data_IF_854919051471
#
_entry.id   IF_854919051471
#
_cell.length_a   1.000
_cell.length_b   1.000
_cell.length_c   1.000
_cell.angle_alpha   90.00
_cell.angle_beta   90.00
_cell.angle_gamma   90.00
#
_symmetry.space_group_name_H-M   'P 1'
#
loop_
_entity.id
_entity.type
_entity.pdbx_description
1 polymer ?
#
# COMPACT_ATOMS: atom_id res chain seq x y z
N UNK A 1 -4.66 1.44 13.62
CA UNK A 1 -4.29 -0.33 13.42
C UNK A 1 -3.31 0.19 11.77
N UNK A 2 -2.31 -0.35 11.62
CA UNK A 2 -1.34 -0.45 10.11
C UNK A 2 -1.88 -1.46 9.57
N UNK A 3 -3.19 -1.12 9.19
CA UNK A 3 -3.46 -2.25 8.14
C UNK A 3 -2.89 -2.75 6.53
N UNK A 4 -1.82 -1.80 6.58
CA UNK A 4 -0.79 -2.01 5.46
C UNK A 4 0.00 -3.10 5.96
N UNK A 5 0.15 -3.44 6.98
CA UNK A 5 1.53 -4.25 7.47
C UNK A 5 1.37 -6.15 6.94
N UNK A 6 0.23 -6.63 7.02
CA UNK A 6 -0.19 -8.29 6.55
C UNK A 6 -0.49 -7.89 4.88
N UNK A 7 0.46 -8.42 4.03
CA UNK A 7 1.04 -8.36 2.98
C UNK A 7 0.85 -9.66 2.61
N UNK A 8 0.37 -10.50 2.06
CA UNK A 8 0.93 -11.75 1.53
C UNK A 8 1.55 -11.22 -0.13
N UNK A 9 2.39 -12.64 0.14
CA UNK A 9 3.48 -12.39 -1.44
C UNK A 9 4.75 -13.47 -0.68
N UNK A 10 5.30 -13.76 -2.00
CA UNK A 10 6.85 -13.91 -1.74
C UNK A 10 7.81 -12.83 -1.67
N UNK A 11 8.32 -13.12 -1.25
CA UNK A 11 10.00 -12.20 -1.08
C UNK A 11 9.96 -11.16 -2.74
N UNK A 12 9.73 -12.30 -3.21
CA UNK A 12 10.20 -11.41 -5.17
C UNK A 12 9.16 -10.41 -4.86
N UNK A 13 8.02 -10.96 -4.96
CA UNK A 13 6.25 -10.08 -5.02
C UNK A 13 6.71 -8.88 -3.95
N UNK A 14 7.10 -9.29 -2.71
CA UNK A 14 7.10 -7.98 -1.92
C UNK A 14 8.23 -6.47 -2.02
N UNK A 15 9.52 -7.25 -2.89
CA UNK A 15 10.35 -6.05 -3.28
C UNK A 15 10.04 -5.22 -4.46
N UNK A 16 8.40 -5.38 -5.01
CA UNK A 16 7.69 -4.14 -5.84
C UNK A 16 6.22 -3.70 -5.09
N UNK A 17 6.38 -3.51 -4.13
CA UNK A 17 5.13 -3.66 -3.03
C UNK A 17 5.66 -2.49 -1.62
N UNK A 18 5.52 -1.29 -1.65
CA UNK A 18 5.65 -0.42 -1.03
C UNK A 18 4.57 0.46 -0.23
N UNK A 19 4.50 0.67 0.79
CA UNK A 19 2.76 1.81 1.09
C UNK A 19 3.83 3.14 2.34
N UNK A 20 3.74 4.00 1.64
CA UNK A 20 4.29 5.44 2.75
C UNK A 20 2.40 5.46 3.11
N UNK A 21 2.88 5.84 4.77
CA UNK A 21 1.63 6.55 5.33
C UNK A 21 2.18 7.70 6.04
N UNK A 22 1.75 9.11 5.85
CA UNK A 22 1.74 10.49 6.83
C UNK A 22 0.61 9.95 7.51
N UNK A 23 0.83 10.48 8.92
CA UNK A 23 -0.49 10.57 9.91
C UNK A 23 0.21 11.69 10.98
N UNK A 24 -0.84 12.57 11.23
CA UNK A 24 -1.11 13.57 11.99
C UNK A 24 -1.54 12.30 13.60
N UNK A 25 -0.84 12.83 14.28
CA UNK A 25 -0.88 12.41 15.75
C UNK A 25 -1.76 12.93 16.71
N UNK A 26 -3.42 12.61 16.88
CA UNK A 26 -3.77 12.97 17.90
C UNK A 26 -3.50 13.57 19.09
N UNK A 27 -3.74 14.88 19.85
CA UNK A 27 -3.13 14.93 20.46
C UNK A 27 -1.57 15.66 20.68
N UNK A 28 -0.82 15.66 19.49
CA UNK A 28 0.39 15.47 19.47
C UNK A 28 0.26 16.32 18.74
N UNK A 29 0.18 16.76 17.39
CA UNK A 29 0.57 17.70 16.21
C UNK A 29 -0.66 18.17 15.24
N UNK A 30 -2.10 17.59 15.87
CA UNK A 30 -3.58 17.71 15.38
C UNK A 30 -4.06 19.12 15.57
N UNK A 31 -3.33 19.77 16.75
CA UNK A 31 -3.87 21.39 16.91
C UNK A 31 -3.10 22.41 16.16
N UNK A 32 -1.90 22.10 15.57
CA UNK A 32 -0.89 22.97 14.95
C UNK A 32 -2.26 23.67 13.89
N UNK A 33 -1.68 25.04 13.78
CA UNK A 33 -2.56 25.71 12.40
C UNK A 33 -2.15 25.24 11.16
N UNK A 34 -0.84 24.70 10.80
CA UNK A 34 0.15 24.47 9.64
C UNK A 34 -0.09 22.51 9.30
N UNK A 35 -0.69 21.91 10.59
CA UNK A 35 -0.79 20.61 10.54
C UNK A 35 -0.94 19.77 9.12
N UNK A 36 -2.42 20.55 8.71
CA UNK A 36 -3.17 20.28 7.31
C UNK A 36 -1.98 20.65 6.11
N UNK A 37 -1.76 21.58 6.26
CA UNK A 37 -1.17 22.11 5.49
C UNK A 37 0.41 21.29 4.94
N UNK A 38 1.32 20.71 6.00
CA UNK A 38 2.27 20.00 6.06
C UNK A 38 1.92 18.29 5.47
N UNK A 39 0.56 18.40 6.04
CA UNK A 39 0.18 16.59 5.91
C UNK A 39 0.13 16.53 4.48
N UNK A 40 -0.81 17.53 3.58
CA UNK A 40 -0.98 17.86 2.44
C UNK A 40 0.10 17.83 1.26
N UNK A 41 1.24 19.19 1.74
CA UNK A 41 2.51 18.94 1.80
C UNK A 41 3.25 17.42 1.27
N UNK A 42 3.13 17.03 2.17
CA UNK A 42 3.97 15.44 2.27
C UNK A 42 2.58 14.42 1.29
N UNK A 43 2.05 14.79 0.65
CA UNK A 43 0.83 13.94 -0.12
C UNK A 43 1.20 14.39 -1.44
N UNK A 44 1.55 15.65 -1.73
CA UNK A 44 2.02 16.51 -3.28
C UNK A 44 3.15 15.62 -3.72
N UNK A 45 4.71 15.31 -2.25
CA UNK A 45 5.69 14.66 -2.36
C UNK A 45 5.26 13.64 -2.82
N UNK A 46 4.55 12.38 -2.45
CA UNK A 46 4.35 11.17 -2.82
C UNK A 46 3.69 11.36 -4.22
N UNK A 47 3.05 12.24 -4.57
CA UNK A 47 2.09 12.53 -6.08
C UNK A 47 3.39 12.69 -6.96
N UNK A 48 4.21 13.54 -6.74
CA UNK A 48 5.37 14.17 -7.63
C UNK A 48 6.65 13.17 -7.96
N UNK A 49 6.57 11.74 -6.87
CA UNK A 49 7.07 10.86 -7.27
C UNK A 49 6.32 9.67 -7.76
N UNK A 50 5.24 9.68 -8.52
CA UNK A 50 4.33 8.84 -9.20
C UNK A 50 4.21 7.39 -8.84
N UNK A 51 3.44 7.49 -7.55
CA UNK A 51 2.72 6.19 -7.11
C UNK A 51 1.84 5.44 -7.78
N UNK A 52 2.01 4.35 -7.46
CA UNK A 52 0.99 3.45 -8.34
C UNK A 52 -0.70 3.53 -7.87
N UNK A 53 -0.31 3.85 -6.91
CA UNK A 53 -2.03 4.26 -6.20
C UNK A 53 -1.66 5.42 -5.08
N UNK A 54 -2.97 6.82 -4.88
CA UNK A 54 -2.89 7.31 -3.90
C UNK A 54 -3.91 7.64 -3.56
N UNK A 55 -4.32 7.91 -1.91
CA UNK A 55 -5.32 8.35 -1.72
C UNK A 55 -5.79 9.46 -2.19
N UNK A 56 -7.08 9.49 -2.67
CA UNK A 56 -8.00 11.20 -3.43
C UNK A 56 -7.71 11.95 -2.55
N UNK A 57 -7.28 13.17 -3.64
CA UNK A 57 -6.65 14.56 -2.89
C UNK A 57 -8.47 15.43 -1.92
N UNK A 58 -9.40 14.88 -2.55
CA UNK A 58 -10.76 15.12 -1.49
C UNK A 58 -10.48 14.68 -0.32
N UNK A 59 -9.95 13.03 0.06
CA UNK A 59 -9.54 12.74 0.89
C UNK A 59 -8.53 13.42 2.21
N UNK A 60 -7.34 13.90 1.47
CA UNK A 60 -6.48 14.18 2.02
C UNK A 60 -6.67 15.88 3.06
N UNK A 61 -7.69 16.18 2.32
CA UNK A 61 -8.97 17.19 3.14
C UNK A 61 -9.47 17.16 4.15
N UNK A 62 -9.75 15.66 4.34
CA UNK A 62 -10.64 15.04 6.00
C UNK A 62 -9.87 14.48 6.44
N UNK A 63 -9.24 13.61 6.07
CA UNK A 63 -9.01 12.25 6.47
C UNK A 63 -7.43 12.48 7.29
N UNK A 64 -6.99 11.94 8.76
CA UNK A 64 -5.81 12.03 9.63
C UNK A 64 -4.73 11.83 9.14
N UNK A 65 -4.86 10.94 7.48
CA UNK A 65 -4.04 10.21 6.98
C UNK A 65 -3.79 10.55 5.53
N UNK A 66 -2.40 10.60 5.10
CA UNK A 66 -2.43 10.50 3.68
C UNK A 66 -1.46 9.05 3.35
N UNK A 67 -1.97 8.18 2.27
CA UNK A 67 -1.14 6.62 2.20
C UNK A 67 -1.11 7.08 0.29
N UNK A 68 0.36 6.49 0.04
CA UNK A 68 0.31 5.93 -1.59
C UNK A 68 0.95 4.76 -1.50
N UNK A 69 0.86 4.30 -2.47
CA UNK A 69 1.47 3.16 -3.00
C UNK A 69 2.59 3.40 -3.99
N UNK A 70 4.09 2.52 -4.11
CA UNK A 70 4.56 2.37 -4.91
C UNK A 70 5.36 0.85 -5.63
N UNK A 71 5.39 1.01 -6.72
CA UNK A 71 5.70 -0.66 -7.23
C UNK A 71 7.56 -0.79 -7.02
N UNK A 72 8.29 0.27 -6.83
CA UNK A 72 9.45 0.24 -6.90
C UNK A 72 10.70 1.16 -5.93
N UNK A 73 11.63 0.72 -5.31
CA UNK A 73 12.18 1.55 -4.35
C UNK A 73 12.89 2.69 -4.24
N UNK A 74 13.25 3.06 -5.72
CA UNK A 74 13.84 4.32 -6.16
C UNK A 74 12.86 5.22 -5.74
N UNK A 75 11.67 5.56 -6.27
CA UNK A 75 10.16 6.17 -5.96
C UNK A 75 10.28 6.49 -4.45
N UNK A 76 10.29 5.43 -3.78
CA UNK A 76 10.44 5.43 -2.19
C UNK A 76 11.39 6.32 -1.65
N UNK A 77 12.99 5.88 -1.92
CA UNK A 77 14.43 6.65 -1.42
C UNK A 77 13.74 7.72 -2.28
N UNK A 78 13.41 8.42 -3.35
CA UNK A 78 13.22 9.95 -3.40
C UNK A 78 12.14 10.82 -2.50
N UNK A 79 11.17 10.13 -2.27
CA UNK A 79 9.98 10.59 -1.41
C UNK A 79 10.56 10.86 0.06
N UNK A 80 11.37 9.49 0.63
CA UNK A 80 12.16 10.40 1.63
C UNK A 80 13.26 11.11 1.81
N UNK A 81 14.31 11.03 0.43
CA UNK A 81 14.93 12.37 0.73
C UNK A 81 14.44 13.34 0.73
N UNK A 82 12.91 14.03 0.10
CA UNK A 82 12.06 14.63 -0.33
C UNK A 82 11.38 15.22 1.29
N UNK A 83 11.61 14.25 2.38
CA UNK A 83 10.43 14.46 3.34
C UNK A 83 11.58 14.62 4.39
N UNK A 84 12.73 14.21 4.15
CA UNK A 84 13.83 14.61 5.41
C UNK A 84 14.20 16.19 4.98
N UNK A 85 15.02 16.36 3.57
CA UNK A 85 15.02 18.03 3.56
C UNK A 85 13.92 18.95 4.08
N UNK A 86 12.67 18.64 3.66
CA UNK A 86 11.59 19.73 4.19
C UNK A 86 11.21 19.73 5.78
N UNK A 87 11.66 18.82 6.24
CA UNK A 87 11.32 18.21 7.71
C UNK A 87 10.26 18.76 8.26
N UNK A 88 9.01 18.57 7.78
CA UNK A 88 7.57 18.60 8.20
C UNK A 88 6.96 18.58 9.56
N UNK A 89 8.07 17.75 10.00
CA UNK A 89 7.03 17.15 11.54
C UNK A 89 6.04 16.14 11.70
N UNK A 90 6.24 15.66 11.04
CA UNK A 90 4.79 14.38 10.68
C UNK A 90 5.63 12.77 11.25
N UNK A 91 4.98 12.02 11.49
CA UNK A 91 5.37 10.48 11.66
C UNK A 91 5.55 10.25 10.22
N UNK A 92 6.27 9.43 9.53
CA UNK A 92 6.12 8.69 8.39
C UNK A 92 6.21 6.98 8.86
N UNK A 93 5.09 6.03 8.19
CA UNK A 93 5.34 4.98 7.91
C UNK A 93 5.40 3.99 6.68
N UNK A 94 6.75 3.07 6.82
CA UNK A 94 7.09 2.91 5.53
C UNK A 94 6.46 1.00 5.62
N UNK A 95 5.69 0.73 4.77
CA UNK A 95 5.27 -0.82 4.81
C UNK A 95 6.39 -1.65 3.42
N UNK A 96 6.89 -2.48 3.44
CA UNK A 96 7.69 -2.96 3.24
C UNK A 96 8.18 -3.73 3.11
N UNK A 97 9.63 -4.76 2.44
CA UNK A 97 10.38 -5.87 2.95
C UNK A 97 11.85 -4.43 4.18
N UNK A 98 11.51 -5.29 4.94
CA UNK A 98 12.54 -4.48 6.52
C UNK A 98 14.05 -4.23 5.80
N UNK A 99 14.21 -4.97 5.55
CA UNK A 99 16.11 -4.91 4.65
C UNK A 99 15.83 -3.80 3.61
N UNK A 100 14.93 -3.99 3.21
CA UNK A 100 15.19 -3.13 1.75
C UNK A 100 15.09 -1.68 2.19
N UNK A 101 14.12 -1.57 2.75
CA UNK A 101 13.43 -0.19 3.75
C UNK A 101 14.69 0.39 4.80
N UNK A 102 15.64 -0.03 5.31
CA UNK A 102 16.54 -0.44 6.13
C UNK A 102 17.65 0.57 5.26
N UNK A 103 18.05 -0.45 4.64
CA UNK A 103 19.09 0.16 3.47
C UNK A 103 18.82 1.35 2.84
N UNK A 104 17.80 1.44 2.43
CA UNK A 104 17.29 2.82 1.92
C UNK A 104 17.29 4.04 2.85
N UNK A 105 16.73 3.88 4.28
CA UNK A 105 17.21 4.83 5.44
C UNK A 105 18.64 4.91 5.55
N UNK A 106 19.02 4.08 5.77
CA UNK A 106 20.37 4.19 5.64
C UNK A 106 21.31 5.18 4.54
N UNK A 107 21.45 5.07 3.19
CA UNK A 107 21.53 5.48 2.36
C UNK A 107 21.40 6.99 2.48
N UNK A 108 20.26 7.77 2.94
CA UNK A 108 19.89 8.92 3.51
C UNK A 108 20.40 9.57 5.14
N UNK A 109 21.12 8.76 5.65
CA UNK A 109 21.28 8.90 6.70
C UNK A 109 20.53 9.01 8.05
N UNK A 110 19.18 8.03 7.94
CA UNK A 110 18.16 8.40 8.37
C UNK A 110 18.33 6.21 9.10
N UNK A 111 17.84 6.53 10.92
CA UNK A 111 17.75 4.92 11.40
C UNK A 111 16.26 4.79 11.41
N UNK A 112 15.73 3.09 11.46
CA UNK A 112 14.18 2.85 11.64
C UNK A 112 13.85 3.21 13.22
N UNK A 113 12.78 3.98 13.75
CA UNK A 113 12.56 4.34 15.15
C UNK A 113 12.06 2.64 15.55
N UNK A 114 11.32 2.46 14.76
CA UNK A 114 9.92 1.17 15.33
C UNK A 114 9.93 0.35 14.09
N UNK A 115 9.97 -1.11 14.63
CA UNK A 115 9.51 -2.27 13.54
C UNK A 115 8.43 -2.87 13.80
N UNK A 116 7.46 -3.17 13.23
CA UNK A 116 6.23 -3.52 13.11
C UNK A 116 6.21 -5.13 12.16
N UNK A 117 5.99 -6.23 12.89
CA UNK A 117 5.71 -7.79 12.01
C UNK A 117 4.83 -7.98 11.71
N UNK A 118 3.93 -8.42 10.88
CA UNK A 118 3.17 -9.37 10.75
C UNK A 118 3.74 -10.79 11.18
N UNK A 119 3.68 -11.62 11.92
CA UNK A 119 3.41 -12.81 12.35
C UNK A 119 2.78 -13.71 10.86
N UNK A 120 2.03 -13.34 10.25
CA UNK A 120 1.21 -14.40 9.62
C UNK A 120 -0.07 -14.77 10.14
N UNK A 121 -0.74 -15.95 9.42
CA UNK A 121 -1.75 -16.37 9.92
C UNK A 121 -1.55 -17.84 10.99
N UNK A 122 -2.19 -17.90 11.62
CA UNK A 122 -1.75 -19.24 12.61
C UNK A 122 -2.92 -20.19 13.18
N UNK A 123 -2.96 -21.48 12.81
CA UNK A 123 -4.27 -22.84 13.41
C UNK A 123 -4.21 -23.17 11.91
N UNK A 124 -4.32 -24.80 12.63
CA UNK A 124 -4.21 -25.87 11.93
C UNK A 124 -5.57 -26.02 10.82
N UNK A 125 -6.63 -25.68 11.49
CA UNK A 125 -8.02 -25.30 10.67
C UNK A 125 -8.71 -24.36 9.93
N UNK A 126 -7.60 -23.55 9.90
CA UNK A 126 -7.77 -22.39 8.90
C UNK A 126 -7.22 -21.98 8.07
N UNK A 127 -6.25 -23.14 7.52
CA UNK A 127 -5.23 -23.01 5.94
C UNK A 127 -6.60 -23.66 4.50
N UNK A 128 -7.24 -24.61 5.15
CA UNK A 128 -8.06 -25.15 3.81
C UNK A 128 -9.31 -24.41 3.75
N UNK A 129 -9.71 -23.32 4.85
CA UNK A 129 -11.07 -22.42 5.00
C UNK A 129 -10.41 -20.81 4.34
N UNK A 130 -9.19 -20.99 4.04
CA UNK A 130 -9.07 -19.24 3.46
C UNK A 130 -8.58 -19.62 2.30
N UNK A 131 -9.09 -18.15 1.63
CA UNK A 131 -8.99 -18.43 0.43
C UNK A 131 -8.04 -18.71 -0.73
N UNK A 132 -7.87 -19.41 -1.99
CA UNK A 132 -6.35 -19.41 -2.42
C UNK A 132 -5.77 -18.68 -2.07
N UNK A 133 -4.12 -18.89 -2.17
CA UNK A 133 -3.19 -17.89 -2.11
C UNK A 133 -2.88 -16.83 -2.80
N UNK A 134 -3.22 -17.09 -3.98
CA UNK A 134 -2.78 -15.60 -5.05
C UNK A 134 -4.29 -14.64 -4.92
N UNK A 135 -5.05 -15.28 -4.35
CA UNK A 135 -6.71 -14.24 -4.11
C UNK A 135 -6.09 -13.71 -2.32
N UNK A 136 -5.44 -14.15 -1.69
CA UNK A 136 -5.43 -13.82 -0.26
C UNK A 136 -4.30 -12.29 -0.83
N UNK A 137 -3.26 -12.82 -1.39
CA UNK A 137 -2.52 -11.90 -1.82
C UNK A 137 -2.96 -10.83 -2.33
N UNK A 138 -4.69 -10.69 -2.99
CA UNK A 138 -5.20 -9.26 -3.56
C UNK A 138 -5.60 -8.67 -2.28
N UNK A 139 -6.53 -9.90 -1.49
CA UNK A 139 -7.62 -9.43 -0.37
C UNK A 139 -6.58 -9.03 1.01
N UNK A 140 -5.75 -8.86 0.98
CA UNK A 140 -4.96 -8.60 2.16
C UNK A 140 -4.20 -7.23 2.17
N UNK A 141 -4.04 -6.63 0.41
CA UNK A 141 -2.61 -5.67 0.03
C UNK A 141 -3.94 -4.06 0.19
N UNK A 142 -5.55 -4.28 0.65
CA UNK A 142 -6.14 -3.25 1.30
C UNK A 142 -5.91 -3.41 2.50
N UNK A 143 -5.41 -4.35 3.18
CA UNK A 143 -5.50 -4.32 4.85
C UNK A 143 -6.97 -4.65 5.47
N UNK A 144 -7.94 -4.20 5.44
CA UNK A 144 -8.77 -3.86 5.70
C UNK A 144 -10.34 -4.94 5.09
N UNK A 145 -9.65 -5.36 3.80
CA UNK A 145 -10.11 -7.13 2.93
C UNK A 145 -11.71 -6.46 2.59
N UNK A 146 -11.73 -5.24 2.10
CA UNK A 146 -12.26 -4.48 1.47
C UNK A 146 -13.06 -5.02 0.04
N UNK A 147 -12.34 -6.23 -0.40
CA UNK A 147 -12.47 -6.56 -1.59
C UNK A 147 -12.35 -8.43 -1.54
N UNK A 148 -13.51 -8.67 -1.62
CA UNK A 148 -14.14 -10.07 -1.53
C UNK A 148 -13.49 -11.16 -2.21
N UNK A 149 -12.88 -12.23 -1.97
CA UNK A 149 -12.56 -13.30 -2.69
C UNK A 149 -13.53 -13.81 -4.18
N UNK A 150 -14.67 -13.81 -3.50
CA UNK A 150 -15.67 -14.01 -4.88
C UNK A 150 -15.63 -12.81 -5.82
N UNK A 151 -15.12 -11.84 -6.05
CA UNK A 151 -15.43 -10.43 -6.50
C UNK A 151 -14.09 -10.44 -7.68
N UNK A 152 -12.74 -11.14 -6.75
CA UNK A 152 -11.53 -11.78 -7.80
C UNK A 152 -11.99 -13.01 -8.63
N UNK A 153 -12.28 -13.60 -8.06
CA UNK A 153 -12.88 -15.04 -9.04
C UNK A 153 -13.88 -14.64 -10.05
N UNK A 154 -14.78 -13.35 -10.04
CA UNK A 154 -15.78 -12.94 -11.06
C UNK A 154 -14.96 -12.50 -12.24
N UNK A 155 -13.97 -11.61 -11.62
CA UNK A 155 -13.80 -10.41 -13.06
C UNK A 155 -12.45 -11.60 -13.42
N UNK A 156 -11.90 -12.51 -13.37
CA UNK A 156 -10.90 -13.37 -13.30
C UNK A 156 -11.81 -14.44 -14.53
N UNK A 157 -13.32 -14.76 -14.42
CA UNK A 157 -14.16 -15.74 -15.44
C UNK A 157 -14.17 -14.54 -16.35
N UNK A 158 -14.76 -12.87 -16.15
CA UNK A 158 -14.94 -11.85 -17.55
C UNK A 158 -13.78 -11.91 -17.96
N UNK A 159 -12.33 -11.79 -17.83
CA UNK A 159 -11.28 -12.10 -18.49
C UNK A 159 -11.35 -13.51 -19.25
N UNK A 160 -11.27 -14.34 -18.76
CA UNK A 160 -11.51 -15.41 -19.68
C UNK A 160 -12.10 -15.80 -20.58
N UNK A 161 -13.41 -15.10 -20.23
CA UNK A 161 -14.20 -15.38 -21.02
C UNK A 161 -14.66 -13.47 -22.39
N UNK A 162 -13.23 -12.73 -22.63
CA UNK A 162 -13.29 -11.45 -23.01
C UNK A 162 -13.71 -10.56 -22.98
N UNK A 163 -14.73 -10.81 -21.92
CA UNK A 163 -15.62 -9.76 -21.47
C UNK A 163 -14.92 -7.84 -20.75
N UNK A 164 -13.81 -8.50 -20.64
CA UNK A 164 -13.10 -7.14 -20.08
C UNK A 164 -11.94 -7.43 -19.90
N UNK A 165 -10.56 -6.15 -20.15
CA UNK A 165 -9.26 -6.53 -19.58
C UNK A 165 -8.80 -6.56 -18.23
N UNK A 166 -7.23 -7.06 -18.20
CA UNK A 166 -6.77 -7.16 -16.78
C UNK A 166 -6.64 -5.61 -16.49
N UNK A 167 -6.52 -4.77 -17.16
CA UNK A 167 -6.20 -3.41 -16.74
C UNK A 167 -7.37 -2.68 -16.26
N UNK A 168 -9.08 -3.83 -16.73
CA UNK A 168 -10.03 -2.46 -16.28
C UNK A 168 -10.65 -3.30 -15.11
N UNK A 169 -10.16 -4.72 -14.93
CA UNK A 169 -10.32 -5.57 -13.56
C UNK A 169 -9.94 -5.22 -12.47
N UNK A 170 -7.98 -4.99 -12.96
CA UNK A 170 -7.63 -4.38 -11.62
C UNK A 170 -8.04 -3.30 -11.41
N UNK A 171 -8.54 -1.93 -11.78
CA UNK A 171 -9.15 -0.88 -11.70
C UNK A 171 -10.39 -0.71 -10.79
N UNK A 172 -10.99 -1.56 -11.46
CA UNK A 172 -12.31 -1.91 -10.65
C UNK A 172 -12.61 -3.16 -9.43
N UNK A 173 -11.44 -3.67 -9.06
CA UNK A 173 -10.78 -4.50 -7.71
C UNK A 173 -10.30 -3.80 -6.81
N UNK A 174 -9.30 -2.67 -7.40
CA UNK A 174 -8.93 -1.57 -6.55
C UNK A 174 -9.82 -0.51 -6.02
N UNK A 175 -11.10 -0.26 -6.68
CA UNK A 175 -11.85 1.01 -6.15
C UNK A 175 -12.58 1.06 -5.03
N UNK A 176 -12.84 -0.36 -4.05
CA UNK A 176 -13.21 -0.19 -3.00
C UNK A 176 -11.98 -0.12 -1.98
N UNK A 177 -10.85 0.60 -2.04
CA UNK A 177 -9.96 1.03 -1.28
C UNK A 177 -9.45 2.34 -1.51
N UNK A 178 -10.24 2.79 -0.74
CA UNK A 178 -10.51 4.80 -0.58
C UNK A 178 -9.17 5.10 -0.03
N UNK A 179 -8.27 4.47 0.49
CA UNK A 179 -7.02 4.99 0.92
C UNK A 179 -5.63 4.70 -0.04
N UNK A 180 -5.48 4.11 -0.89
CA UNK A 180 -4.76 4.19 -1.98
C UNK A 180 -3.87 3.38 -1.61
N UNK A 181 -3.88 2.38 -0.81
CA UNK A 181 -2.77 1.05 -0.08
C UNK A 181 -2.48 0.31 -1.23
N UNK A 182 -3.39 -0.25 -2.13
CA UNK A 182 -3.50 -1.00 -3.12
C UNK A 182 -2.70 -0.91 -3.78
N UNK A 183 -1.71 -1.48 -4.41
CA UNK A 183 -0.83 -2.22 -5.49
C UNK A 183 -1.97 -2.62 -6.51
N UNK A 184 -1.94 -1.83 -7.39
CA UNK A 184 -2.66 -1.77 -8.99
C UNK A 184 -2.10 -2.99 -9.79
N UNK A 185 -0.50 -2.67 -9.46
CA UNK A 185 0.60 -3.58 -10.83
C UNK A 185 0.98 -5.04 -10.67
N UNK A 186 0.65 -5.30 -8.94
CA UNK A 186 0.76 -6.36 -8.38
C UNK A 186 -0.19 -6.69 -8.72
N UNK A 187 -1.92 -6.23 -8.74
CA UNK A 187 -2.56 -6.96 -8.88
C UNK A 187 -3.18 -7.33 -10.42
N UNK A 188 -2.67 -6.64 -11.09
CA UNK A 188 -2.26 -6.73 -12.73
C UNK A 188 -1.51 -7.73 -12.84
N UNK A 189 -0.28 -8.07 -12.68
CA UNK A 189 0.62 -9.52 -12.07
C UNK A 189 -0.28 -10.82 -11.82
N UNK A 190 -0.87 -10.37 -10.30
CA UNK A 190 -1.60 -11.63 -10.22
C UNK A 190 -3.25 -11.90 -11.16
N UNK A 191 -3.37 -11.15 -11.62
CA UNK A 191 -4.72 -11.41 -12.76
C UNK A 191 -3.89 -12.51 -13.89
N UNK A 192 -2.84 -11.67 -14.28
CA UNK A 192 -2.32 -12.55 -15.31
C UNK A 192 -1.88 -13.58 -15.31
N UNK A 193 -1.66 -14.12 -14.20
CA UNK A 193 -1.01 -15.37 -13.46
C UNK A 193 -2.35 -16.78 -13.47
N UNK A 194 -3.91 -15.98 -12.65
CA UNK A 194 -4.51 -16.59 -12.69
C UNK A 194 -5.46 -16.69 -13.35
N UNK A 195 -5.39 -16.07 -15.14
CA UNK A 195 -5.97 -16.52 -15.95
C UNK A 195 -4.90 -17.33 -17.19
N UNK A 196 -3.97 -17.29 -17.12
CA UNK A 196 -3.33 -18.31 -17.62
C UNK A 196 -3.50 -20.05 -17.16
N UNK A 197 -3.90 -19.70 -15.78
CA UNK A 197 -3.81 -21.44 -14.94
C UNK A 197 -5.29 -21.54 -15.43
#
# INVERSE_FOLDING_TARGET
>A
MTHTLHRKGSEVDLKEDYVILAMIAGGINDNYDDSRQKLIRIGEIMKENIPVNIMSEIGWKTSATITATFDDLESVKSVIRQLKKEDLGISIVISGLISEIKDALNEVGLDIHTVHFSLGTFGARKKELLPPEKILEVTTMCGHHTVSPQSITHYVELIKQGKTTIEKAAKKLTRPCVCGIVNTSRIIQILNSLVKK
#
